data_IF_024201159958
#
_entry.id   IF_024201159958
#
_cell.length_a   1.000
_cell.length_b   1.000
_cell.length_c   1.000
_cell.angle_alpha   90.00
_cell.angle_beta   90.00
_cell.angle_gamma   90.00
#
_symmetry.space_group_name_H-M   'P 1'
#
loop_
_entity.id
_entity.type
_entity.pdbx_description
1 polymer ?
#
# COMPACT_ATOMS: atom_id res chain seq x y z
N UNK A 1 -9.08 5.47 -6.78
CA UNK A 1 -10.11 5.96 -9.06
C UNK A 1 -10.07 5.02 -9.54
N UNK A 2 -8.95 4.41 -10.17
CA UNK A 2 -9.30 3.47 -11.49
C UNK A 2 -9.85 2.40 -11.46
N UNK A 3 -10.15 1.68 -10.10
CA UNK A 3 -10.77 0.09 -10.26
C UNK A 3 -12.41 0.81 -10.37
N UNK A 4 -12.93 2.07 -9.70
CA UNK A 4 -14.09 2.56 -10.07
C UNK A 4 -14.58 3.07 -11.10
N UNK A 5 -13.80 3.29 -11.98
CA UNK A 5 -13.38 3.86 -13.56
C UNK A 5 -13.70 2.56 -14.56
N UNK A 6 -12.95 1.63 -14.23
CA UNK A 6 -12.88 0.57 -14.79
C UNK A 6 -13.79 -1.14 -14.70
N UNK A 7 -14.79 -0.89 -13.98
CA UNK A 7 -15.39 -1.75 -13.18
C UNK A 7 -16.32 -2.38 -14.11
N UNK A 8 -16.86 -1.68 -14.85
CA UNK A 8 -18.03 -2.51 -16.18
C UNK A 8 -17.11 -3.62 -16.74
N UNK A 9 -15.93 -3.18 -17.07
CA UNK A 9 -14.83 -3.99 -18.01
C UNK A 9 -13.98 -4.85 -17.18
N UNK A 10 -14.19 -4.77 -15.74
CA UNK A 10 -13.78 -5.83 -15.30
C UNK A 10 -14.48 -6.89 -14.50
N UNK A 11 -16.09 -6.46 -14.87
CA UNK A 11 -16.98 -7.61 -14.00
C UNK A 11 -17.24 -8.00 -15.79
N UNK A 12 -17.02 -7.45 -17.32
CA UNK A 12 -17.32 -7.89 -18.57
C UNK A 12 -15.80 -8.95 -18.31
N UNK A 13 -15.00 -9.19 -17.84
CA UNK A 13 -14.10 -10.00 -17.98
C UNK A 13 -12.62 -9.36 -19.01
N UNK A 14 -12.81 -8.20 -19.15
CA UNK A 14 -11.71 -7.38 -20.07
C UNK A 14 -10.30 -7.93 -19.53
N UNK A 15 -9.52 -8.64 -20.47
CA UNK A 15 -8.26 -8.89 -20.40
C UNK A 15 -7.05 -7.69 -19.79
N UNK A 16 -7.59 -6.75 -20.94
CA UNK A 16 -6.79 -5.70 -20.47
C UNK A 16 -7.20 -4.52 -19.38
N UNK A 17 -8.73 -4.42 -19.29
CA UNK A 17 -8.72 -3.59 -17.94
C UNK A 17 -7.90 -4.38 -16.90
N UNK A 18 -8.12 -5.97 -16.52
CA UNK A 18 -7.76 -6.90 -15.23
C UNK A 18 -6.02 -7.19 -15.45
N UNK A 19 -5.14 -6.52 -16.68
CA UNK A 19 -3.94 -6.70 -16.75
C UNK A 19 -3.64 -5.10 -16.24
N UNK A 20 -4.11 -4.25 -16.25
CA UNK A 20 -3.89 -2.89 -15.71
C UNK A 20 -4.46 -2.97 -14.54
N UNK A 21 -5.44 -2.98 -14.06
CA UNK A 21 -5.66 -3.57 -12.66
C UNK A 21 -4.87 -3.58 -11.81
N UNK A 22 -4.26 -5.16 -11.97
CA UNK A 22 -3.01 -5.59 -11.77
C UNK A 22 -1.88 -5.21 -11.48
N UNK A 23 -1.23 -3.99 -12.49
CA UNK A 23 -0.38 -3.07 -12.68
C UNK A 23 -0.50 -2.42 -11.78
N UNK A 24 -1.98 -1.60 -11.43
CA UNK A 24 -1.98 -0.40 -10.37
C UNK A 24 -1.96 -0.79 -9.11
N UNK A 25 -2.32 -2.43 -8.44
CA UNK A 25 -1.86 -2.90 -7.67
C UNK A 25 -0.31 -2.87 -6.86
N UNK A 26 -0.11 -3.51 -7.89
CA UNK A 26 1.45 -3.44 -7.96
C UNK A 26 2.35 -2.32 -7.70
N UNK A 27 1.76 -0.96 -8.58
CA UNK A 27 2.31 0.53 -8.11
C UNK A 27 2.10 0.79 -7.16
N UNK A 28 0.68 0.46 -6.48
CA UNK A 28 0.05 1.13 -5.24
C UNK A 28 1.51 0.27 -4.20
N UNK A 29 1.33 -1.10 -3.94
CA UNK A 29 1.82 -1.67 -3.35
C UNK A 29 3.59 -1.20 -2.82
N UNK A 30 3.91 -1.08 -4.24
CA UNK A 30 5.32 -0.45 -4.59
C UNK A 30 5.50 0.89 -3.70
N UNK A 31 4.52 1.72 -4.26
CA UNK A 31 4.93 3.21 -3.92
C UNK A 31 4.46 3.21 -2.39
N UNK A 32 3.56 2.09 -1.43
CA UNK A 32 3.67 1.74 -0.06
C UNK A 32 5.08 1.30 0.84
N UNK A 33 5.61 0.55 -0.44
CA UNK A 33 6.84 -0.25 0.06
C UNK A 33 8.00 1.01 0.25
N UNK A 34 8.11 1.55 -0.73
CA UNK A 34 9.19 2.73 -0.67
C UNK A 34 8.91 3.88 0.21
N UNK A 35 7.72 4.11 0.86
CA UNK A 35 7.19 4.88 2.23
C UNK A 35 7.82 4.39 3.05
N UNK A 36 7.24 3.23 3.15
CA UNK A 36 7.76 2.28 4.51
C UNK A 36 9.17 2.16 4.81
N UNK A 37 10.05 2.02 3.64
CA UNK A 37 11.44 2.46 3.92
C UNK A 37 12.25 3.82 4.09
N UNK A 38 11.44 4.56 3.60
CA UNK A 38 11.76 6.12 3.96
C UNK A 38 11.57 6.29 5.08
N UNK A 39 10.29 6.21 5.72
CA UNK A 39 10.21 6.25 7.16
C UNK A 39 11.07 5.86 8.19
N UNK A 40 11.31 4.28 7.81
CA UNK A 40 12.19 3.53 8.81
C UNK A 40 13.18 4.30 8.34
N UNK A 41 14.27 5.24 7.63
CA UNK A 41 15.41 5.52 7.20
C UNK A 41 15.35 7.07 8.17
N UNK A 42 14.48 7.33 8.21
CA UNK A 42 14.05 8.80 9.24
C UNK A 42 14.27 8.55 10.33
N UNK A 43 12.88 7.44 10.69
CA UNK A 43 13.17 6.96 12.06
C UNK A 43 14.92 6.57 12.84
N UNK A 44 15.61 5.53 11.84
CA UNK A 44 16.96 5.20 12.16
C UNK A 44 17.93 6.95 12.04
N UNK A 45 17.34 7.11 10.93
CA UNK A 45 18.61 8.50 11.14
C UNK A 45 18.72 9.16 12.39
N UNK A 46 17.13 9.60 13.00
CA UNK A 46 17.04 10.85 14.45
C UNK A 46 17.54 9.68 15.60
N UNK A 47 17.16 8.11 15.16
CA UNK A 47 17.52 7.26 16.87
C UNK A 47 18.89 6.79 16.85
N UNK A 48 20.11 6.97 15.13
CA UNK A 48 20.82 6.76 15.21
C UNK A 48 21.70 7.37 15.75
N UNK A 49 21.81 8.95 15.79
CA UNK A 49 22.15 10.19 15.92
C UNK A 49 21.86 10.24 17.75
N UNK A 50 21.02 10.13 17.93
CA UNK A 50 20.65 10.28 18.91
C UNK A 50 21.34 9.47 20.68
N UNK A 51 21.93 8.25 20.02
CA UNK A 51 22.32 7.36 21.10
C UNK A 51 23.71 7.62 21.43
N UNK A 52 24.60 7.92 20.84
CA UNK A 52 25.77 7.16 20.90
C UNK A 52 26.61 8.40 20.16
N UNK A 53 26.17 9.59 19.28
CA UNK A 53 27.08 10.40 18.60
C UNK A 53 28.05 11.45 19.72
N UNK A 54 29.01 11.55 20.36
CA UNK A 54 29.68 12.17 21.42
C UNK A 54 30.18 13.06 20.24
N UNK A 55 29.87 14.11 20.16
CA UNK A 55 30.35 15.40 19.41
C UNK A 55 29.25 16.03 18.29
N UNK A 56 29.84 17.29 18.22
CA UNK A 56 29.48 18.32 17.31
C UNK A 56 28.45 19.20 17.40
N UNK A 57 28.01 20.13 18.35
CA UNK A 57 26.49 21.03 17.68
C UNK A 57 26.45 21.85 16.79
N UNK A 58 25.17 21.98 16.64
CA UNK A 58 24.85 23.32 15.85
C UNK A 58 23.15 23.62 16.42
N UNK A 59 22.32 24.61 16.57
CA UNK A 59 21.12 24.74 16.17
C UNK A 59 20.36 24.01 16.69
N UNK A 60 19.73 24.90 17.55
CA UNK A 60 18.32 23.84 19.00
C UNK A 60 17.14 24.08 18.02
N UNK A 61 16.47 23.01 18.34
CA UNK A 61 15.02 23.24 18.86
C UNK A 61 14.81 22.48 20.02
N UNK A 62 14.06 23.15 20.83
CA UNK A 62 13.46 22.55 21.74
C UNK A 62 12.48 20.91 21.53
N UNK A 63 12.86 20.07 22.93
CA UNK A 63 12.10 19.37 23.12
C UNK A 63 11.66 17.55 21.82
N UNK A 64 12.72 17.90 20.99
CA UNK A 64 12.38 17.24 19.82
C UNK A 64 12.87 16.34 19.35
N UNK A 65 13.21 15.28 20.17
CA UNK A 65 13.74 13.80 19.44
C UNK A 65 12.92 12.89 19.55
N UNK A 66 12.37 12.88 20.83
CA UNK A 66 11.87 11.50 21.34
C UNK A 66 10.31 11.32 20.41
N UNK A 67 9.95 12.20 20.40
CA UNK A 67 8.08 12.23 20.14
C UNK A 67 8.19 12.13 18.74
N UNK A 68 8.96 13.12 18.16
CA UNK A 68 9.59 12.62 16.51
C UNK A 68 9.81 11.38 16.23
N UNK A 69 10.75 10.46 17.04
CA UNK A 69 10.85 8.74 16.93
C UNK A 69 9.66 8.07 17.13
N UNK A 70 8.32 8.41 17.80
CA UNK A 70 7.06 8.10 18.25
C UNK A 70 6.17 8.36 17.29
N UNK A 71 6.02 9.65 16.02
CA UNK A 71 5.68 10.08 15.39
C UNK A 71 5.73 9.07 14.20
N UNK A 72 7.10 8.55 13.98
CA UNK A 72 7.76 8.03 12.91
C UNK A 72 7.51 6.62 12.69
N UNK A 73 7.58 5.89 13.88
CA UNK A 73 6.88 4.77 14.09
C UNK A 73 5.57 4.74 14.05
N UNK A 74 4.96 5.55 14.52
CA UNK A 74 2.86 5.09 14.29
C UNK A 74 2.95 5.18 12.20
N UNK A 75 3.62 6.58 11.89
CA UNK A 75 3.80 6.38 10.33
C UNK A 75 4.24 4.75 9.53
N UNK A 76 5.37 4.29 10.04
CA UNK A 76 5.97 3.26 9.73
C UNK A 76 5.06 2.12 9.72
N UNK A 77 4.94 1.99 11.62
CA UNK A 77 2.79 0.87 11.12
C UNK A 77 1.80 0.88 10.59
N UNK A 78 1.67 2.05 10.02
CA UNK A 78 0.92 2.43 9.12
C UNK A 78 0.77 2.56 7.80
N UNK A 79 1.83 2.78 7.45
CA UNK A 79 2.66 2.17 5.88
C UNK A 79 2.77 0.70 5.39
N UNK A 80 2.96 -0.09 7.12
CA UNK A 80 2.96 -1.20 6.46
C UNK A 80 1.19 -2.18 6.87
N UNK A 81 0.58 -1.75 7.63
CA UNK A 81 -0.73 -2.00 7.50
C UNK A 81 -1.31 -1.98 5.92
N UNK A 82 -1.07 -1.09 5.39
CA UNK A 82 -1.41 -0.21 4.15
C UNK A 82 -0.92 -0.89 3.23
N UNK A 83 0.40 -1.40 3.18
CA UNK A 83 1.12 -2.59 2.48
C UNK A 83 0.68 -4.12 1.89
N UNK A 84 0.28 -4.57 3.31
CA UNK A 84 -0.47 -5.67 3.67
C UNK A 84 -1.60 -5.67 3.65
N UNK A 85 -2.30 -4.56 3.28
CA UNK A 85 -3.90 -4.19 3.20
C UNK A 85 -3.80 -4.68 1.23
N UNK A 86 -3.17 -3.62 0.57
CA UNK A 86 -2.96 -4.30 -0.96
C UNK A 86 -2.31 -4.98 -1.25
N UNK A 87 -1.39 -5.40 -0.30
CA UNK A 87 -0.90 -6.78 -1.13
C UNK A 87 -1.82 -7.99 -1.07
N UNK A 88 -3.38 -7.79 0.13
CA UNK A 88 -3.98 -9.31 0.42
C UNK A 88 -5.23 -9.09 -0.85
N UNK A 89 -5.18 -7.78 -1.58
CA UNK A 89 -6.22 -7.40 -2.27
C UNK A 89 -6.04 -7.68 -3.72
N UNK A 90 -4.37 -7.51 -3.76
CA UNK A 90 -3.67 -7.81 -5.25
C UNK A 90 -3.28 -9.83 -5.43
N UNK A 91 -3.22 -10.17 -4.27
CA UNK A 91 -3.58 -11.54 -3.95
C UNK A 91 -4.92 -12.03 -4.48
N UNK A 92 -5.50 -11.43 -3.68
CA UNK A 92 -6.83 -11.82 -4.26
C UNK A 92 -7.77 -11.66 -5.25
N UNK A 93 -7.47 -10.82 -6.01
CA UNK A 93 -7.79 -10.78 -7.39
C UNK A 93 -6.26 -11.43 -8.12
N UNK A 94 -5.42 -12.03 -7.94
CA UNK A 94 -4.83 -12.50 -8.69
C UNK A 94 -5.64 -14.05 -8.81
N UNK A 95 -5.91 -14.13 -7.79
CA UNK A 95 -6.55 -15.75 -7.51
C UNK A 95 -7.75 -15.91 -8.45
N UNK A 96 -8.81 -14.57 -8.52
CA UNK A 96 -10.00 -14.60 -8.81
C UNK A 96 -9.68 -14.72 -10.28
N UNK A 97 -8.36 -13.67 -11.49
CA UNK A 97 -8.03 -14.03 -12.21
C UNK A 97 -7.24 -15.42 -12.93
N UNK A 98 -7.01 -16.17 -12.25
CA UNK A 98 -6.50 -17.05 -12.64
C UNK A 98 -7.69 -18.64 -12.35
N UNK A 99 -8.73 -18.38 -11.50
CA UNK A 99 -9.72 -19.24 -11.36
C UNK A 99 -11.36 -18.90 -12.19
N UNK A 100 -11.23 -17.94 -12.79
CA UNK A 100 -12.60 -17.32 -13.71
C UNK A 100 -11.57 -18.11 -15.14
N UNK A 101 -10.48 -18.05 -15.44
CA UNK A 101 -9.99 -18.65 -16.58
C UNK A 101 -10.51 -20.12 -16.74
N UNK A 102 -10.20 -21.01 -15.59
CA UNK A 102 -10.43 -22.18 -15.32
C UNK A 102 -12.10 -22.53 -15.37
N UNK A 103 -13.27 -21.46 -14.93
CA UNK A 103 -13.91 -21.99 -14.46
C UNK A 103 -14.90 -20.98 -15.74
N UNK A 104 -15.99 -21.64 -16.40
CA UNK A 104 -16.58 -20.35 -17.43
C UNK A 104 -17.78 -20.25 -16.69
N UNK A 105 -18.56 -20.39 -15.31
CA UNK A 105 -19.65 -20.70 -14.81
C UNK A 105 -19.64 -19.44 -14.01
N UNK A 106 -21.24 -19.36 -13.68
CA UNK A 106 -21.91 -18.15 -12.66
C UNK A 106 -21.17 -17.83 -11.46
N UNK A 107 -21.03 -18.75 -10.98
CA UNK A 107 -20.31 -18.92 -9.25
C UNK A 107 -18.97 -18.16 -9.70
N UNK A 108 -18.01 -18.08 -10.64
CA UNK A 108 -16.83 -17.42 -11.24
C UNK A 108 -17.20 -15.96 -11.27
N UNK A 109 -18.34 -16.06 -11.70
CA UNK A 109 -18.37 -14.08 -12.24
C UNK A 109 -19.00 -13.54 -11.00
N UNK A 110 -19.36 -14.11 -9.74
CA UNK A 110 -20.17 -13.66 -8.49
C UNK A 110 -18.64 -13.33 -7.71
N UNK A 111 -17.60 -14.45 -7.89
CA UNK A 111 -16.68 -14.01 -7.44
C UNK A 111 -15.61 -13.25 -7.51
N UNK A 112 -15.75 -12.83 -9.04
CA UNK A 112 -15.28 -11.28 -9.58
C UNK A 112 -16.04 -10.22 -9.37
N UNK A 113 -16.87 -10.50 -9.00
CA UNK A 113 -18.29 -9.31 -8.70
C UNK A 113 -17.60 -8.86 -7.06
N UNK A 114 -17.45 -9.93 -6.10
CA UNK A 114 -17.59 -9.89 -4.97
C UNK A 114 -16.02 -9.29 -4.74
N UNK A 115 -14.99 -9.75 -5.74
CA UNK A 115 -13.60 -9.23 -5.05
C UNK A 115 -13.30 -7.57 -5.67
N UNK A 116 -13.63 -7.14 -6.76
CA UNK A 116 -13.59 -6.05 -7.45
C UNK A 116 -14.35 -5.19 -5.91
N UNK A 117 -15.11 -5.38 -5.88
CA UNK A 117 -16.24 -4.93 -4.91
C UNK A 117 -15.58 -4.72 -2.81
N UNK A 118 -14.97 -5.73 -3.05
CA UNK A 118 -13.78 -6.24 -1.49
C UNK A 118 -12.47 -5.38 -1.89
N UNK A 119 -11.85 -4.71 -3.42
CA UNK A 119 -10.68 -3.82 -3.80
C UNK A 119 -11.15 -2.65 -3.38
N UNK A 120 -12.18 -2.26 -4.05
CA UNK A 120 -12.94 -1.34 -3.92
C UNK A 120 -13.01 -0.12 -2.17
N UNK A 121 -12.87 -1.10 -1.41
CA UNK A 121 -13.21 -0.98 -0.26
C UNK A 121 -11.90 -0.80 0.95
N UNK A 122 -11.20 -1.93 0.43
CA UNK A 122 -10.00 -2.06 0.97
C UNK A 122 -8.94 -1.37 0.98
N UNK A 123 -8.88 -1.04 -0.66
CA UNK A 123 -7.24 -0.17 -0.96
C UNK A 123 -7.50 0.49 -0.41
N UNK A 124 -6.62 1.46 0.78
CA UNK A 124 -6.14 2.74 1.18
C UNK A 124 -5.37 3.75 -0.51
N UNK A 125 -5.78 4.62 -0.18
CA UNK A 125 -5.33 5.76 -0.92
C UNK A 125 -3.89 5.09 -0.90
N UNK A 126 -3.14 6.30 -2.17
CA UNK A 126 -1.84 6.48 -2.77
C UNK A 126 -1.64 7.53 -1.09
N UNK A 127 0.07 6.63 -1.22
CA UNK A 127 0.88 7.47 0.44
C UNK A 127 0.99 8.78 -0.16
N UNK A 128 0.95 9.91 0.82
CA UNK A 128 1.51 11.27 0.79
C UNK A 128 2.93 11.05 0.21
N UNK A 129 3.35 11.99 -0.38
CA UNK A 129 4.19 12.91 -0.87
C UNK A 129 5.43 13.16 -0.23
N UNK A 130 4.73 13.82 1.00
CA UNK A 130 5.05 14.76 1.96
C UNK A 130 5.30 14.26 3.45
N UNK A 131 6.35 14.46 4.49
CA UNK A 131 5.69 14.17 5.62
C UNK A 131 5.18 14.89 6.81
#
# INVERSE_FOLDING_TARGET
EYVQQHKQELEGWDTYAWKQIQNSFDALKEAWGQRKHEVEGRARSIGGAGLFGEGMGYGGYYGGPQQEATRLEQLAKQAESNFDSVAASSFQMHEVFTGYRQSGDLASKRRVREAINAALVSLPDWPPQTF
#
